data_IF_962111512518
#
_entry.id   IF_962111512518
#
_cell.length_a   1.000
_cell.length_b   1.000
_cell.length_c   1.000
_cell.angle_alpha   90.00
_cell.angle_beta   90.00
_cell.angle_gamma   90.00
#
_symmetry.space_group_name_H-M   'P 1'
#
loop_
_entity.id
_entity.type
_entity.pdbx_description
1 polymer ?
#
# COMPACT_ATOMS: atom_id res chain seq x y z
N UNK A 1 -26.15 -18.78 -11.10
CA UNK A 1 -25.91 -19.28 -9.69
C UNK A 1 -25.32 -20.97 -9.84
N UNK A 2 -24.05 -20.81 -8.75
CA UNK A 2 -24.07 -21.43 -7.49
C UNK A 2 -24.59 -20.53 -6.15
N UNK A 3 -26.24 -20.65 -6.36
CA UNK A 3 -26.57 -19.92 -4.80
C UNK A 3 -25.83 -20.93 -3.94
N UNK A 4 -25.26 -19.97 -2.11
CA UNK A 4 -24.41 -19.60 -1.33
C UNK A 4 -22.71 -19.88 -1.70
N UNK A 5 -22.80 -18.81 -2.30
CA UNK A 5 -21.26 -18.15 -1.96
C UNK A 5 -21.29 -17.35 -0.34
N UNK A 6 -20.58 -18.27 0.66
CA UNK A 6 -20.60 -18.35 1.85
C UNK A 6 -20.74 -16.35 2.31
N UNK A 7 -21.55 -16.20 2.68
CA UNK A 7 -21.61 -14.52 2.78
C UNK A 7 -21.15 -14.18 3.99
N UNK A 8 -20.40 -15.08 4.85
CA UNK A 8 -18.88 -14.60 5.66
C UNK A 8 -18.13 -14.56 4.87
N UNK A 9 -17.68 -14.36 3.68
CA UNK A 9 -16.34 -14.24 3.08
C UNK A 9 -16.42 -12.29 2.84
N UNK A 10 -17.73 -11.94 2.69
CA UNK A 10 -17.29 -10.45 1.96
C UNK A 10 -17.72 -9.24 3.57
N UNK A 11 -17.50 -8.51 2.26
CA UNK A 11 -17.85 -6.82 3.82
C UNK A 11 -19.42 -6.81 3.46
N UNK A 12 -20.23 -6.48 4.45
CA UNK A 12 -21.79 -6.12 4.73
C UNK A 12 -22.27 -5.35 3.21
N UNK A 13 -21.34 -4.06 3.32
CA UNK A 13 -21.34 -3.04 2.54
C UNK A 13 -21.67 -3.31 1.17
N UNK A 14 -20.78 -4.38 0.77
CA UNK A 14 -20.28 -4.93 -0.72
C UNK A 14 -21.62 -5.99 -1.09
N UNK A 15 -22.52 -6.41 -0.49
CA UNK A 15 -23.47 -7.53 -0.52
C UNK A 15 -24.48 -6.88 -1.73
N UNK A 16 -24.64 -6.00 -1.79
CA UNK A 16 -25.34 -5.09 -2.33
C UNK A 16 -25.10 -3.81 -2.64
N UNK A 17 -25.09 -3.44 -4.33
CA UNK A 17 -24.81 -2.83 -4.90
C UNK A 17 -25.42 -1.05 -4.75
N UNK A 18 -25.59 0.03 -4.73
CA UNK A 18 -26.33 1.04 -4.51
C UNK A 18 -27.44 1.50 -5.90
N UNK A 19 -28.65 1.73 -5.86
CA UNK A 19 -29.24 1.91 -6.85
C UNK A 19 -28.45 2.87 -8.18
N UNK A 20 -27.90 3.81 -7.55
CA UNK A 20 -27.10 4.93 -8.85
C UNK A 20 -26.52 3.76 -9.54
N UNK A 21 -25.18 2.59 -9.06
CA UNK A 21 -24.37 1.82 -9.87
C UNK A 21 -25.44 0.71 -10.72
N UNK A 22 -25.85 1.24 -11.64
CA UNK A 22 -26.78 0.65 -12.45
C UNK A 22 -26.73 0.76 -14.03
N UNK A 23 -27.41 -0.43 -15.01
CA UNK A 23 -27.20 -0.43 -16.21
C UNK A 23 -27.03 0.66 -16.92
N UNK A 24 -27.39 2.07 -16.86
CA UNK A 24 -27.81 2.98 -17.26
C UNK A 24 -26.44 4.34 -17.10
N UNK A 25 -25.71 4.24 -16.03
CA UNK A 25 -24.55 4.69 -15.04
C UNK A 25 -23.16 3.82 -16.34
N UNK A 26 -23.50 2.52 -16.06
CA UNK A 26 -22.48 1.98 -16.62
C UNK A 26 -22.31 2.18 -18.48
N UNK A 27 -23.80 1.92 -18.97
CA UNK A 27 -23.32 2.52 -20.25
C UNK A 27 -22.70 4.00 -20.70
N UNK A 28 -23.14 5.13 -19.90
CA UNK A 28 -22.37 6.06 -20.37
C UNK A 28 -20.75 6.48 -19.54
N UNK A 29 -20.59 5.30 -18.66
CA UNK A 29 -19.29 5.09 -18.82
C UNK A 29 -18.35 4.95 -20.00
N UNK A 30 -18.89 3.35 -19.94
CA UNK A 30 -18.97 2.56 -21.06
C UNK A 30 -18.40 3.63 -22.57
N UNK A 31 -19.17 4.32 -22.81
CA UNK A 31 -19.87 4.85 -24.44
C UNK A 31 -18.53 6.15 -24.30
N UNK A 32 -18.41 6.98 -23.41
CA UNK A 32 -17.28 8.00 -23.26
C UNK A 32 -15.84 7.05 -23.75
N UNK A 33 -15.89 6.23 -22.93
CA UNK A 33 -14.62 4.94 -22.46
C UNK A 33 -13.74 4.56 -24.00
N UNK A 34 -14.79 3.87 -24.76
CA UNK A 34 -14.47 2.80 -26.07
C UNK A 34 -15.35 3.99 -27.28
N UNK A 35 -15.55 5.21 -26.53
CA UNK A 35 -15.63 6.53 -28.00
C UNK A 35 -17.21 5.83 -28.42
N UNK A 36 -17.82 4.97 -28.11
CA UNK A 36 -18.85 4.69 -28.74
C UNK A 36 -20.13 5.01 -28.12
N UNK A 37 -20.95 5.76 -29.18
CA UNK A 37 -21.92 6.79 -28.30
C UNK A 37 -23.43 5.63 -28.60
N UNK A 38 -23.49 5.01 -29.36
CA UNK A 38 -24.60 4.28 -29.56
C UNK A 38 -24.41 2.68 -28.74
N UNK A 39 -23.30 2.77 -27.75
CA UNK A 39 -23.04 1.65 -27.45
C UNK A 39 -24.22 1.20 -26.13
N UNK A 40 -24.33 0.25 -25.92
CA UNK A 40 -26.10 -0.14 -24.88
C UNK A 40 -25.38 -1.57 -24.48
N UNK A 41 -25.51 -1.56 -22.89
CA UNK A 41 -25.35 -2.50 -21.93
C UNK A 41 -26.08 -3.58 -21.96
N UNK A 42 -26.52 -4.76 -22.23
CA UNK A 42 -27.08 -5.58 -22.45
C UNK A 42 -27.44 -6.46 -21.18
N UNK A 43 -26.86 -7.07 -20.55
CA UNK A 43 -26.34 -7.77 -19.25
C UNK A 43 -25.50 -6.89 -17.72
N UNK A 44 -26.01 -6.78 -17.20
CA UNK A 44 -25.20 -6.50 -16.01
C UNK A 44 -25.51 -7.22 -14.34
N UNK A 45 -24.14 -7.80 -13.76
CA UNK A 45 -24.41 -7.96 -12.36
C UNK A 45 -23.50 -8.10 -11.67
N UNK A 46 -23.77 -7.14 -10.31
CA UNK A 46 -22.68 -6.83 -9.49
C UNK A 46 -22.74 -8.27 -8.51
N UNK A 47 -21.53 -8.12 -7.96
CA UNK A 47 -21.09 -8.80 -7.22
C UNK A 47 -19.80 -8.46 -5.91
N UNK A 48 -20.00 -8.73 -4.69
CA UNK A 48 -18.64 -8.23 -4.24
C UNK A 48 -17.30 -8.56 -4.45
N UNK A 49 -16.64 -7.55 -4.65
CA UNK A 49 -15.26 -7.42 -5.70
C UNK A 49 -14.03 -8.28 -4.26
N UNK A 50 -14.12 -7.99 -2.74
CA UNK A 50 -13.09 -8.18 -1.70
C UNK A 50 -13.40 -9.18 -1.20
N UNK A 51 -12.63 -9.74 -0.38
CA UNK A 51 -12.33 -10.23 0.83
C UNK A 51 -12.39 -9.58 1.80
N UNK A 52 -13.16 -10.33 2.82
CA UNK A 52 -13.87 -9.11 4.49
C UNK A 52 -12.34 -9.30 4.99
N UNK A 53 -11.80 -7.70 4.96
CA UNK A 53 -10.84 -7.40 5.66
C UNK A 53 -9.76 -6.94 4.52
N UNK A 54 -9.92 -6.93 3.58
CA UNK A 54 -9.36 -6.01 2.29
C UNK A 54 -9.67 -4.58 2.02
N UNK A 55 -9.15 -3.53 1.79
CA UNK A 55 -9.71 -2.26 1.09
C UNK A 55 -10.23 -1.41 2.06
N UNK A 56 -10.42 -1.81 3.71
CA UNK A 56 -11.16 -1.19 4.93
C UNK A 56 -11.32 -0.18 4.85
N UNK A 57 -10.70 0.93 3.43
CA UNK A 57 -11.02 2.37 3.55
C UNK A 57 -11.80 2.61 2.09
N UNK A 58 -12.78 1.66 1.76
CA UNK A 58 -14.01 1.58 0.37
C UNK A 58 -14.49 0.54 0.18
N UNK A 59 -15.48 0.88 -0.33
CA UNK A 59 -16.60 -0.62 -1.19
C UNK A 59 -16.70 -0.96 -2.27
N UNK A 60 -15.88 -2.04 -2.58
CA UNK A 60 -15.98 -2.37 -3.83
C UNK A 60 -16.53 -3.44 -4.05
N UNK A 61 -16.94 -3.20 -5.71
CA UNK A 61 -17.99 -4.16 -6.45
C UNK A 61 -17.28 -4.50 -7.90
N UNK A 62 -17.35 -6.04 -7.94
CA UNK A 62 -17.20 -6.77 -9.21
C UNK A 62 -18.29 -6.54 -10.18
N UNK A 63 -17.97 -6.56 -11.50
CA UNK A 63 -19.74 -6.41 -12.68
C UNK A 63 -18.31 -6.98 -13.81
N UNK A 64 -19.70 -7.64 -15.09
CA UNK A 64 -18.86 -7.94 -16.10
C UNK A 64 -20.27 -7.33 -16.76
N UNK A 65 -19.82 -5.75 -17.47
CA UNK A 65 -20.72 -5.86 -18.52
C UNK A 65 -20.83 -6.23 -19.87
N UNK A 66 -21.95 -7.25 -20.30
CA UNK A 66 -21.83 -7.27 -21.31
C UNK A 66 -22.40 -6.09 -22.47
N UNK A 67 -21.94 -5.53 -23.87
CA UNK A 67 -22.28 -4.44 -24.11
C UNK A 67 -22.51 -5.03 -25.93
N UNK A 68 -22.86 -4.08 -26.30
CA UNK A 68 -23.37 -4.11 -27.65
C UNK A 68 -23.16 -3.13 -28.42
N UNK A 69 -22.01 -2.73 -29.51
CA UNK A 69 -21.88 -1.66 -30.18
C UNK A 69 -21.59 -1.57 -32.34
N UNK A 70 -21.70 -1.14 -32.80
CA UNK A 70 -22.00 -1.64 -33.91
C UNK A 70 -20.74 -2.17 -34.51
N UNK A 71 -19.95 -2.49 -33.82
CA UNK A 71 -19.05 -3.60 -34.17
C UNK A 71 -18.81 -4.64 -33.78
N UNK A 72 -20.05 -4.92 -32.91
CA UNK A 72 -20.70 -6.12 -32.44
C UNK A 72 -21.12 -6.33 -30.62
N UNK A 73 -20.78 -7.34 -30.42
CA UNK A 73 -21.12 -7.61 -28.78
C UNK A 73 -19.73 -8.14 -28.40
N UNK A 74 -19.75 -7.40 -27.04
CA UNK A 74 -17.99 -7.37 -26.35
C UNK A 74 -18.64 -7.44 -25.05
N UNK A 75 -17.67 -8.06 -24.28
CA UNK A 75 -17.74 -8.44 -22.84
C UNK A 75 -16.38 -7.23 -22.22
N UNK A 76 -16.87 -6.71 -20.62
CA UNK A 76 -16.00 -5.87 -20.20
C UNK A 76 -15.86 -6.17 -18.76
N UNK A 77 -14.98 -7.00 -17.77
CA UNK A 77 -14.84 -7.16 -16.50
C UNK A 77 -14.75 -5.62 -16.16
N UNK A 78 -15.24 -5.50 -14.91
CA UNK A 78 -14.59 -4.12 -14.03
C UNK A 78 -14.71 -4.70 -12.58
N UNK A 79 -13.93 -3.67 -11.89
CA UNK A 79 -13.84 -3.51 -10.25
C UNK A 79 -14.62 -1.88 -10.39
N UNK A 80 -15.34 -1.91 -9.67
CA UNK A 80 -15.99 -0.51 -8.95
C UNK A 80 -15.46 -0.30 -7.97
N UNK A 81 -14.84 0.42 -7.36
CA UNK A 81 -14.39 1.32 -5.65
C UNK A 81 -15.34 2.63 -5.88
N UNK A 82 -16.19 2.69 -4.35
CA UNK A 82 -16.49 3.57 -4.25
C UNK A 82 -16.94 4.11 -2.48
N UNK A 83 -17.16 5.18 -2.12
CA UNK A 83 -17.40 5.28 -0.61
C UNK A 83 -18.97 4.16 -0.19
N UNK A 84 -19.16 4.28 1.09
CA UNK A 84 -20.37 3.61 1.68
C UNK A 84 -21.15 4.37 2.05
N UNK A 85 -22.49 4.08 1.68
CA UNK A 85 -23.37 5.35 1.97
C UNK A 85 -24.06 5.04 3.14
N UNK A 86 -23.95 4.04 3.57
CA UNK A 86 -24.39 3.66 4.96
C UNK A 86 -23.68 4.21 6.20
N UNK A 87 -24.40 5.15 7.22
CA UNK A 87 -24.23 5.83 8.18
C UNK A 87 -23.43 4.61 9.22
N UNK A 88 -22.18 5.02 9.81
CA UNK A 88 -21.36 4.42 10.51
C UNK A 88 -19.83 4.64 10.46
N UNK A 89 -19.03 4.11 11.91
CA UNK A 89 -17.96 4.79 12.14
C UNK A 89 -16.64 4.39 10.73
N UNK A 90 -17.11 3.53 9.70
CA UNK A 90 -16.47 3.62 8.56
C UNK A 90 -16.30 4.79 7.66
N UNK A 91 -17.74 5.13 7.46
CA UNK A 91 -18.19 7.02 6.95
C UNK A 91 -17.73 7.75 7.60
N UNK A 92 -17.94 8.10 8.94
CA UNK A 92 -17.37 8.85 9.53
C UNK A 92 -15.85 9.36 9.62
N UNK A 93 -15.04 7.65 9.42
CA UNK A 93 -13.41 8.10 9.53
C UNK A 93 -13.14 8.11 7.83
N UNK A 94 -13.50 7.94 6.91
CA UNK A 94 -13.22 8.42 5.57
C UNK A 94 -13.84 9.48 5.06
N UNK A 95 -14.86 9.89 5.61
CA UNK A 95 -15.98 11.20 4.75
C UNK A 95 -15.15 12.33 4.59
N UNK A 96 -14.10 12.48 5.33
CA UNK A 96 -13.09 13.90 5.57
C UNK A 96 -11.67 13.44 5.09
N UNK A 97 -11.57 12.02 4.22
CA UNK A 97 -10.21 11.97 3.98
C UNK A 97 -9.74 12.50 2.59
N UNK A 98 -8.34 12.46 1.97
CA UNK A 98 -8.39 12.68 0.74
C UNK A 98 -8.05 11.46 -0.03
N UNK A 99 -8.83 10.68 0.70
CA UNK A 99 -7.74 9.39 0.16
C UNK A 99 -7.89 9.31 -1.51
N UNK A 100 -9.56 9.07 -1.90
CA UNK A 100 -9.86 9.01 -2.98
C UNK A 100 -9.36 10.42 -4.17
N UNK A 101 -9.53 11.25 -3.64
CA UNK A 101 -9.10 12.33 -4.49
C UNK A 101 -7.52 12.07 -4.78
N UNK A 102 -6.34 11.38 -3.83
CA UNK A 102 -5.14 11.10 -4.25
C UNK A 102 -5.15 9.62 -5.09
N UNK A 103 -5.88 9.05 -4.95
CA UNK A 103 -5.91 7.82 -5.92
C UNK A 103 -6.14 8.29 -7.59
N UNK A 104 -7.66 8.91 -7.60
CA UNK A 104 -7.21 9.83 -8.63
C UNK A 104 -6.43 10.39 -8.99
N UNK A 105 -5.75 11.03 -8.67
CA UNK A 105 -4.84 11.74 -8.88
C UNK A 105 -3.14 10.71 -9.64
N UNK A 106 -3.19 9.96 -9.14
CA UNK A 106 -2.25 8.58 -8.99
C UNK A 106 -2.71 7.77 -10.34
N UNK A 107 -3.60 7.68 -10.81
CA UNK A 107 -4.12 7.40 -12.19
C UNK A 107 -4.62 8.45 -13.29
N UNK A 108 -4.38 9.73 -12.99
CA UNK A 108 -4.95 10.34 -14.01
C UNK A 108 -3.34 11.48 -14.74
N UNK A 109 -3.20 11.20 -13.92
CA UNK A 109 -1.44 12.30 -13.87
C UNK A 109 -0.21 11.72 -13.56
N UNK A 110 0.07 11.35 -12.14
CA UNK A 110 1.43 10.65 -12.31
C UNK A 110 1.74 9.09 -12.55
N UNK A 111 1.17 8.31 -12.75
CA UNK A 111 0.89 6.96 -12.91
C UNK A 111 0.94 7.05 -14.85
N UNK A 112 0.33 7.43 -15.92
CA UNK A 112 0.60 8.07 -17.08
C UNK A 112 1.93 8.21 -17.36
N UNK A 113 2.23 9.95 -16.51
CA UNK A 113 3.41 10.26 -16.89
C UNK A 113 4.70 9.52 -16.78
N UNK A 114 4.62 8.49 -15.52
CA UNK A 114 5.88 7.77 -15.18
C UNK A 114 5.86 6.60 -16.48
N UNK A 115 4.88 5.96 -17.04
CA UNK A 115 4.37 4.71 -17.78
C UNK A 115 5.22 5.09 -19.10
N UNK A 116 4.65 6.91 -19.43
CA UNK A 116 5.09 7.61 -20.77
C UNK A 116 6.67 7.91 -20.96
N UNK A 117 7.33 7.80 -19.45
CA UNK A 117 8.49 7.96 -19.56
C UNK A 117 9.64 7.18 -19.44
N UNK A 118 9.37 6.10 -19.12
CA UNK A 118 9.81 4.59 -19.22
C UNK A 118 9.68 4.01 -20.74
N UNK A 119 8.50 4.29 -21.47
CA UNK A 119 8.04 3.65 -22.59
C UNK A 119 8.89 4.35 -23.63
N UNK A 120 9.14 6.01 -23.25
CA UNK A 120 10.33 6.67 -24.34
C UNK A 120 12.22 6.33 -23.71
N UNK A 121 12.29 5.54 -22.40
CA UNK A 121 13.89 4.92 -22.29
C UNK A 121 13.34 3.78 -22.75
N UNK A 122 12.59 2.99 -23.54
CA UNK A 122 12.18 1.53 -24.17
C UNK A 122 12.08 0.64 -23.28
N UNK A 123 10.91 0.88 -22.37
CA UNK A 123 10.67 0.23 -20.69
C UNK A 123 9.46 0.54 -21.25
N UNK A 124 8.67 -0.72 -21.78
CA UNK A 124 7.57 -1.16 -21.28
C UNK A 124 6.70 -1.30 -19.94
N UNK A 125 7.42 -1.18 -19.26
CA UNK A 125 7.04 -1.80 -18.01
C UNK A 125 5.30 -0.72 -17.47
N UNK A 126 4.71 -1.89 -17.45
CA UNK A 126 3.10 -1.57 -17.08
C UNK A 126 2.69 -1.24 -15.55
N UNK A 127 2.79 0.07 -15.25
CA UNK A 127 2.61 0.23 -13.20
C UNK A 127 1.59 0.36 -12.96
N UNK A 128 0.75 0.24 -13.75
CA UNK A 128 -0.82 0.44 -13.28
C UNK A 128 -1.90 -0.42 -13.74
N UNK A 129 -3.07 -0.59 -13.28
CA UNK A 129 -4.38 -1.17 -14.36
C UNK A 129 -4.86 0.04 -14.73
N UNK A 130 -5.47 -0.01 -16.02
CA UNK A 130 -6.46 1.13 -16.83
C UNK A 130 -7.12 1.25 -15.80
N UNK A 131 -7.82 2.70 -15.17
CA UNK A 131 -8.77 3.21 -14.86
C UNK A 131 -9.77 3.95 -15.87
N UNK A 132 -10.94 3.26 -15.67
CA UNK A 132 -11.68 3.86 -17.07
C UNK A 132 -12.54 4.79 -16.84
N UNK A 133 -13.30 5.05 -15.35
CA UNK A 133 -13.75 6.15 -14.85
C UNK A 133 -13.51 6.51 -13.63
N UNK A 134 -13.84 7.70 -13.28
CA UNK A 134 -13.25 8.51 -11.86
C UNK A 134 -14.86 9.44 -11.94
N UNK A 135 -14.79 9.68 -10.35
CA UNK A 135 -15.60 11.03 -10.26
C UNK A 135 -15.30 11.22 -8.64
N UNK A 136 -15.09 12.52 -8.36
CA UNK A 136 -15.39 12.74 -6.67
C UNK A 136 -16.67 13.45 -6.45
N UNK A 137 -17.79 14.26 -7.38
CA UNK A 137 -18.56 14.90 -7.62
C UNK A 137 -19.74 14.66 -8.69
N UNK A 138 -20.91 13.87 -8.62
CA UNK A 138 -21.75 14.02 -7.31
C UNK A 138 -21.51 12.96 -5.81
N UNK A 139 -20.36 12.23 -6.56
CA UNK A 139 -19.82 10.84 -5.72
C UNK A 139 -18.35 10.24 -6.21
N UNK A 140 -18.22 9.88 -5.20
CA UNK A 140 -16.62 9.53 -5.05
C UNK A 140 -16.74 7.81 -5.88
N UNK A 141 -16.69 7.91 -7.11
CA UNK A 141 -16.42 6.29 -7.70
C UNK A 141 -15.17 6.14 -8.43
N UNK A 142 -14.77 5.30 -8.67
CA UNK A 142 -13.91 4.54 -9.83
C UNK A 142 -13.93 3.52 -10.06
N UNK A 143 -13.95 3.03 -11.42
CA UNK A 143 -13.77 2.22 -12.20
C UNK A 143 -12.60 1.97 -12.98
N UNK A 144 -12.08 0.17 -12.45
CA UNK A 144 -11.34 -0.31 -13.52
C UNK A 144 -11.17 -1.64 -13.98
N UNK A 145 -10.70 -1.99 -14.98
CA UNK A 145 -10.39 -3.20 -15.44
C UNK A 145 -10.17 -4.20 -14.89
N UNK A 146 -11.26 -5.05 -14.55
CA UNK A 146 -10.80 -6.22 -13.89
C UNK A 146 -9.64 -7.47 -14.24
N UNK A 147 -8.40 -7.40 -13.53
CA UNK A 147 -7.29 -8.17 -13.34
C UNK A 147 -7.50 -9.51 -13.43
N UNK A 148 -8.63 -9.70 -12.59
CA UNK A 148 -8.56 -11.78 -11.83
C UNK A 148 -9.09 -12.35 -13.67
N UNK A 149 -9.49 -11.67 -14.19
CA UNK A 149 -9.77 -12.40 -15.94
C UNK A 149 -9.01 -12.33 -16.65
N UNK A 150 -7.76 -11.58 -16.55
CA UNK A 150 -6.25 -11.34 -17.12
C UNK A 150 -5.34 -12.62 -16.93
N UNK A 151 -5.60 -13.57 -15.65
CA UNK A 151 -4.63 -14.08 -14.56
C UNK A 151 -4.24 -13.88 -13.57
N UNK A 152 -4.21 -12.42 -13.34
CA UNK A 152 -3.70 -11.73 -11.62
C UNK A 152 -4.88 -12.04 -10.59
N UNK A 153 -4.27 -12.68 -9.45
CA UNK A 153 -4.10 -13.34 -8.13
C UNK A 153 -3.66 -12.30 -6.75
N UNK A 154 -4.34 -11.97 -5.85
CA UNK A 154 -4.04 -11.54 -4.53
C UNK A 154 -3.04 -13.44 -3.89
N UNK A 155 -1.55 -12.92 -3.68
CA UNK A 155 -1.60 -13.94 -2.80
C UNK A 155 -1.83 -13.87 -1.12
N UNK A 156 -2.58 -15.17 -0.93
CA UNK A 156 -3.60 -15.28 0.51
C UNK A 156 -2.64 -16.39 1.42
N UNK A 157 -2.49 -17.30 1.11
CA UNK A 157 -2.24 -18.51 1.56
C UNK A 157 -0.74 -19.03 1.84
N UNK A 158 0.21 -18.31 1.27
CA UNK A 158 1.45 -18.92 1.09
C UNK A 158 2.63 -18.03 1.47
N UNK A 159 3.13 -18.03 1.71
CA UNK A 159 4.41 -17.02 1.71
C UNK A 159 4.63 -16.61 0.63
N UNK A 160 5.55 -15.05 -0.15
CA UNK A 160 6.27 -14.71 -1.57
C UNK A 160 7.43 -15.49 -1.93
N UNK A 161 7.74 -15.80 -3.04
CA UNK A 161 8.76 -16.79 -3.60
C UNK A 161 10.11 -15.01 -3.82
N UNK A 162 11.20 -15.77 -3.66
CA UNK A 162 12.26 -14.84 -4.12
C UNK A 162 11.97 -14.10 -5.63
N UNK A 163 11.48 -14.69 -6.38
CA UNK A 163 11.34 -14.05 -7.70
C UNK A 163 10.59 -13.15 -7.61
N UNK A 164 9.20 -13.14 -6.93
CA UNK A 164 8.35 -12.53 -6.99
C UNK A 164 8.62 -11.61 -6.02
N UNK A 165 9.09 -10.87 -5.26
CA UNK A 165 9.72 -10.24 -4.57
C UNK A 165 10.95 -9.43 -5.67
N UNK A 166 11.22 -10.19 -6.32
CA UNK A 166 12.72 -9.64 -7.09
C UNK A 166 11.70 -8.76 -8.23
N UNK A 167 10.70 -9.12 -8.60
CA UNK A 167 9.66 -8.24 -9.85
C UNK A 167 8.91 -7.46 -8.64
N UNK A 168 8.26 -7.05 -7.91
CA UNK A 168 7.78 -6.45 -6.71
C UNK A 168 8.98 -5.30 -6.66
N UNK A 169 10.33 -5.82 -6.31
CA UNK A 169 11.23 -4.45 -5.67
C UNK A 169 12.02 -3.90 -7.70
N UNK A 170 11.74 -4.81 -8.26
CA UNK A 170 12.12 -4.16 -9.68
C UNK A 170 11.17 -3.01 -10.30
N UNK A 171 9.76 -3.47 -10.04
CA UNK A 171 8.93 -2.50 -10.50
C UNK A 171 9.00 -1.17 -9.68
N UNK A 172 8.80 -1.34 -8.29
CA UNK A 172 8.92 -0.05 -7.00
C UNK A 172 10.60 0.58 -7.85
N UNK A 173 11.43 -0.02 -7.72
CA UNK A 173 12.73 0.67 -8.11
C UNK A 173 12.11 1.51 -9.54
N UNK A 174 11.90 0.90 -10.89
CA UNK A 174 11.41 1.58 -11.70
C UNK A 174 10.65 2.93 -11.80
N UNK A 175 9.17 2.97 -10.46
CA UNK A 175 8.49 3.86 -10.23
C UNK A 175 8.99 4.82 -9.67
N UNK A 176 9.86 4.49 -8.67
CA UNK A 176 10.63 5.45 -7.70
C UNK A 176 11.55 6.43 -8.44
N UNK A 177 12.60 5.88 -9.21
CA UNK A 177 13.30 6.26 -10.26
C UNK A 177 12.79 7.60 -11.24
N UNK A 178 11.53 7.00 -12.01
CA UNK A 178 10.71 8.16 -12.94
C UNK A 178 9.91 9.17 -11.39
N UNK A 179 9.64 8.34 -10.88
CA UNK A 179 9.51 9.25 -9.48
C UNK A 179 10.01 10.93 -9.08
N UNK A 180 11.04 10.50 -8.90
CA UNK A 180 12.57 11.23 -8.72
C UNK A 180 12.93 12.48 -9.60
N UNK A 181 12.74 11.62 -11.24
CA UNK A 181 12.64 12.51 -12.56
C UNK A 181 11.82 13.39 -12.80
N UNK A 182 10.34 12.86 -12.18
CA UNK A 182 9.66 14.25 -12.24
C UNK A 182 9.31 15.16 -10.94
N UNK A 183 10.06 14.29 -9.92
CA UNK A 183 9.93 15.77 -9.39
C UNK A 183 11.00 16.81 -9.36
N UNK A 184 12.22 16.39 -9.71
CA UNK A 184 13.05 17.04 -9.96
C UNK A 184 13.37 17.92 -11.21
N UNK A 185 12.32 17.81 -12.43
CA UNK A 185 12.12 18.17 -13.84
C UNK A 185 11.06 18.74 -13.38
N UNK A 186 10.12 18.40 -13.41
CA UNK A 186 8.35 18.64 -12.96
C UNK A 186 7.76 18.90 -11.99
N UNK A 187 7.88 19.36 -10.38
CA UNK A 187 7.68 19.21 -9.82
C UNK A 187 6.20 19.52 -8.87
N UNK A 188 5.61 20.12 -10.28
CA UNK A 188 4.43 20.74 -10.07
C UNK A 188 3.11 19.89 -10.46
N UNK A 189 3.84 18.35 -11.13
CA UNK A 189 3.21 17.45 -11.22
C UNK A 189 2.54 16.27 -10.15
N UNK A 190 3.51 16.31 -8.90
CA UNK A 190 3.75 15.39 -8.36
C UNK A 190 3.26 16.66 -6.58
N UNK A 191 3.40 18.19 -6.63
CA UNK A 191 3.12 18.88 -5.61
C UNK A 191 1.61 18.38 -4.66
N UNK A 192 0.53 17.85 -5.46
CA UNK A 192 -0.54 17.72 -4.43
C UNK A 192 -0.26 16.07 -3.85
N UNK A 193 0.27 15.16 -4.07
CA UNK A 193 0.51 14.27 -3.22
C UNK A 193 1.64 14.63 -1.82
N UNK A 194 0.69 15.43 -0.91
CA UNK A 194 0.75 15.69 0.27
C UNK A 194 0.12 14.97 1.69
N UNK A 195 -0.78 14.12 1.24
CA UNK A 195 -1.78 13.20 2.24
C UNK A 195 -1.85 12.10 2.36
N UNK A 196 -0.51 11.58 3.46
CA UNK A 196 -0.26 10.26 3.72
C UNK A 196 -0.40 9.95 4.76
N UNK A 197 0.05 8.61 5.81
CA UNK A 197 -0.45 8.46 6.88
C UNK A 197 -0.76 9.41 7.98
N UNK A 198 -0.14 10.17 7.99
CA UNK A 198 0.03 11.41 8.97
C UNK A 198 -1.05 12.42 8.79
N UNK A 199 -1.35 12.48 7.48
CA UNK A 199 -2.68 13.33 7.56
C UNK A 199 -4.32 12.18 7.19
N UNK A 200 -3.96 11.26 8.13
CA UNK A 200 -5.13 10.09 8.07
C UNK A 200 -5.94 11.09 9.86
N UNK A 201 -7.37 11.38 9.40
CA UNK A 201 -7.83 11.64 10.78
C UNK A 201 -7.96 10.68 11.38
N UNK A 202 -7.72 11.08 12.97
CA UNK A 202 -7.83 10.36 14.36
C UNK A 202 -6.32 9.05 14.41
N UNK A 203 -6.16 9.01 13.53
CA UNK A 203 -4.95 7.54 13.17
C UNK A 203 -3.95 7.79 14.48
N UNK A 204 -3.68 9.02 14.82
CA UNK A 204 -2.47 9.47 16.12
C UNK A 204 -2.77 9.27 16.94
N UNK A 205 -4.23 9.09 17.25
CA UNK A 205 -4.76 9.22 18.75
C UNK A 205 -5.35 7.78 19.01
N UNK A 206 -5.64 7.46 17.70
CA UNK A 206 -5.87 5.95 17.51
C UNK A 206 -5.58 5.03 18.42
N UNK A 207 -6.36 4.02 19.29
CA UNK A 207 -5.61 3.35 20.18
C UNK A 207 -4.67 2.03 19.81
N UNK A 208 -4.91 1.74 18.31
CA UNK A 208 -4.38 0.78 17.37
C UNK A 208 -2.76 1.41 17.54
N UNK A 209 -2.52 2.92 17.20
CA UNK A 209 -1.34 3.25 16.88
C UNK A 209 -0.63 3.11 18.47
N UNK A 210 -1.55 3.81 19.22
CA UNK A 210 -1.04 4.90 20.57
C UNK A 210 -0.28 3.95 21.43
N UNK A 211 -1.15 2.20 21.62
CA UNK A 211 -0.66 1.67 22.26
C UNK A 211 0.14 0.39 21.81
N UNK A 212 0.40 0.52 20.77
CA UNK A 212 1.71 0.01 20.33
C UNK A 212 3.03 -0.47 21.48
N UNK A 213 3.62 1.17 21.71
CA UNK A 213 4.68 0.88 21.94
C UNK A 213 4.37 0.09 23.78
N UNK A 214 3.42 0.40 24.40
CA UNK A 214 2.91 -0.44 25.48
C UNK A 214 2.86 -1.49 25.86
N UNK A 215 1.99 -2.00 24.60
CA UNK A 215 1.89 -3.66 24.70
C UNK A 215 3.44 -4.44 24.34
N UNK A 216 4.25 -3.75 23.54
CA UNK A 216 5.50 -4.30 22.78
C UNK A 216 5.85 -4.25 24.51
N UNK A 217 6.68 -3.11 25.83
CA UNK A 217 7.09 -3.08 26.74
C UNK A 217 6.57 -4.01 27.39
N UNK A 218 5.09 -4.45 27.91
CA UNK A 218 4.65 -5.30 28.38
C UNK A 218 4.83 -6.71 27.99
N UNK A 219 5.10 -7.01 26.96
CA UNK A 219 5.70 -8.31 26.06
C UNK A 219 7.12 -8.58 26.66
N UNK A 220 7.75 -7.60 26.64
CA UNK A 220 9.35 -7.56 27.00
C UNK A 220 9.66 -7.71 28.32
N UNK A 221 8.70 -7.44 28.99
CA UNK A 221 8.45 -7.97 30.80
C UNK A 221 8.77 -9.49 30.61
N UNK A 222 7.56 -10.55 30.01
CA UNK A 222 7.40 -11.80 30.17
C UNK A 222 8.47 -12.30 29.71
N UNK A 223 9.19 -12.19 28.32
CA UNK A 223 10.43 -12.49 27.68
C UNK A 223 11.56 -12.57 28.21
N UNK A 224 12.59 -12.74 29.27
CA UNK A 224 13.33 -12.76 29.71
C UNK A 224 14.33 -12.28 28.51
N UNK A 225 14.46 -12.50 27.03
CA UNK A 225 15.74 -12.62 26.69
C UNK A 225 15.94 -11.10 26.01
N UNK A 226 14.59 -10.04 26.35
CA UNK A 226 14.45 -8.77 25.70
C UNK A 226 14.62 -7.91 27.37
N UNK A 227 14.72 -8.44 28.03
CA UNK A 227 14.89 -7.58 29.18
C UNK A 227 15.98 -6.70 29.04
N UNK A 228 17.27 -6.76 28.39
CA UNK A 228 18.16 -6.50 27.97
C UNK A 228 17.96 -4.84 26.94
N UNK A 229 16.83 -4.91 26.39
CA UNK A 229 16.40 -4.05 24.98
C UNK A 229 15.58 -2.76 25.73
N UNK A 230 14.62 -3.66 26.95
CA UNK A 230 13.44 -2.78 27.00
C UNK A 230 13.87 -1.40 26.88
N UNK A 231 15.10 -1.04 28.25
CA UNK A 231 15.80 0.59 28.60
C UNK A 231 15.35 1.36 27.16
N UNK A 232 15.67 0.82 25.70
CA UNK A 232 16.15 1.54 24.62
C UNK A 232 14.74 1.95 24.27
N UNK A 233 13.77 1.02 24.63
CA UNK A 233 12.08 2.00 23.90
C UNK A 233 11.84 2.28 25.13
N UNK A 234 11.75 2.17 26.58
CA UNK A 234 11.31 2.87 27.37
C UNK A 234 12.00 4.34 27.37
N UNK A 235 13.20 4.63 26.92
CA UNK A 235 13.23 6.23 26.51
C UNK A 235 12.87 6.58 25.37
N UNK A 236 12.58 6.15 24.55
CA UNK A 236 11.56 6.73 23.16
C UNK A 236 10.33 6.46 23.45
N UNK A 237 9.27 5.85 24.29
CA UNK A 237 8.23 5.68 24.27
C UNK A 237 7.46 7.36 24.23
N UNK A 238 7.43 8.19 24.92
CA UNK A 238 7.29 9.40 24.73
C UNK A 238 7.17 10.45 22.78
N UNK A 239 8.06 10.00 22.41
CA UNK A 239 8.18 10.52 21.35
C UNK A 239 8.55 9.73 20.15
N UNK A 240 8.08 8.65 20.11
CA UNK A 240 8.89 7.71 18.91
C UNK A 240 7.39 7.97 17.87
N UNK A 241 6.27 8.31 17.48
CA UNK A 241 5.21 8.42 17.20
C UNK A 241 5.39 9.91 16.71
N UNK A 242 5.80 11.00 17.25
CA UNK A 242 6.37 11.75 16.99
C UNK A 242 7.65 11.90 15.68
N UNK A 243 8.68 11.24 16.10
CA UNK A 243 9.83 10.60 14.84
C UNK A 243 9.30 10.04 14.06
N UNK A 244 8.76 9.46 13.99
CA UNK A 244 8.19 8.56 12.96
C UNK A 244 7.44 9.42 11.87
N UNK A 245 6.42 10.73 12.40
CA UNK A 245 5.73 11.41 11.94
C UNK A 245 6.72 12.10 11.13
N UNK A 246 7.80 12.99 11.94
CA UNK A 246 9.02 13.32 11.18
C UNK A 246 9.56 12.75 9.76
N UNK A 247 9.71 11.66 10.03
CA UNK A 247 10.25 10.91 8.77
C UNK A 247 9.34 10.67 7.79
N UNK A 248 8.10 10.60 7.57
CA UNK A 248 7.07 10.45 7.03
C UNK A 248 6.61 11.96 6.20
N UNK A 249 6.81 12.76 7.38
CA UNK A 249 6.67 14.45 6.62
C UNK A 249 7.86 14.89 6.29
N UNK A 250 8.82 14.22 6.10
CA UNK A 250 10.73 14.61 6.15
C UNK A 250 10.80 15.98 4.81
N UNK A 251 10.12 15.27 3.92
CA UNK A 251 10.53 15.82 2.35
C UNK A 251 9.63 17.37 2.30
N UNK A 252 8.32 17.52 3.18
CA UNK A 252 7.61 18.74 3.46
C UNK A 252 7.95 19.70 4.74
N UNK A 253 8.39 18.77 6.06
CA UNK A 253 8.67 19.90 7.32
C UNK A 253 9.75 19.96 7.31
N UNK A 254 10.67 18.97 7.15
CA UNK A 254 12.49 18.81 7.48
C UNK A 254 13.03 18.24 6.54
N UNK A 255 12.81 19.04 5.12
CA UNK A 255 13.64 18.70 4.24
C UNK A 255 15.47 18.55 4.08
N UNK A 256 15.85 17.63 3.99
CA UNK A 256 17.12 17.25 4.01
C UNK A 256 17.80 17.20 2.84
N UNK A 257 19.03 17.91 2.27
CA UNK A 257 19.50 18.09 1.34
C UNK A 257 20.47 16.75 0.54
N UNK A 258 20.53 15.68 1.51
CA UNK A 258 20.62 14.30 1.47
C UNK A 258 20.18 13.21 1.53
N UNK A 259 18.39 13.63 1.41
CA UNK A 259 17.52 12.96 1.14
C UNK A 259 17.48 12.55 -0.18
N UNK A 260 16.82 11.19 -0.34
CA UNK A 260 16.34 10.28 -1.61
C UNK A 260 14.40 11.08 -1.27
N UNK A 261 14.02 11.23 -2.27
CA UNK A 261 12.80 11.70 -2.23
C UNK A 261 11.95 11.25 -3.32
N UNK A 262 11.06 10.35 -3.40
CA UNK A 262 9.96 9.98 -4.63
C UNK A 262 8.75 10.03 -4.13
N UNK A 263 7.73 9.82 -5.38
CA UNK A 263 6.59 9.72 -4.65
C UNK A 263 6.24 8.12 -4.53
N UNK A 264 5.70 7.85 -2.94
CA UNK A 264 6.08 6.21 -2.16
C UNK A 264 4.30 5.68 -2.50
N UNK A 265 4.17 4.81 -2.81
CA UNK A 265 3.13 4.34 -2.43
C UNK A 265 2.17 4.25 -1.08
N UNK A 266 3.06 4.54 -0.30
CA UNK A 266 2.59 4.43 1.29
C UNK A 266 2.03 3.57 1.73
N UNK A 267 1.65 2.80 1.14
CA UNK A 267 0.74 1.07 1.75
C UNK A 267 1.40 0.15 1.28
N UNK A 268 2.78 -0.15 1.15
CA UNK A 268 3.33 -1.01 0.25
C UNK A 268 3.16 -2.45 0.62
N UNK A 269 2.26 -3.21 1.08
CA UNK A 269 2.04 -5.10 1.42
C UNK A 269 1.50 -5.13 0.41
N UNK A 270 1.47 -6.83 0.44
CA UNK A 270 1.52 -7.86 -0.03
C UNK A 270 -0.57 -7.99 -0.41
N UNK A 271 -1.27 -7.12 0.31
CA UNK A 271 -2.63 -6.88 -0.41
C UNK A 271 -2.99 -6.29 -1.49
N UNK A 272 -1.75 -5.09 -1.34
CA UNK A 272 -1.70 -4.14 -2.13
C UNK A 272 -1.24 -4.57 -4.21
N UNK A 273 -0.79 -6.01 -3.77
CA UNK A 273 -0.25 -6.64 -5.24
C UNK A 273 -1.35 -7.74 -5.45
N UNK A 274 -1.27 -7.77 -6.94
CA UNK A 274 -1.45 -9.20 -7.75
C UNK A 274 -0.64 -9.41 -8.71
N UNK A 275 -0.31 -10.81 -8.38
CA UNK A 275 0.65 -11.60 -9.35
C UNK A 275 -0.10 -12.42 -10.63
N UNK A 276 0.64 -12.51 -11.50
CA UNK A 276 0.39 -13.50 -12.41
C UNK A 276 1.73 -14.01 -13.24
N UNK A 277 1.39 -14.93 -12.95
CA UNK A 277 2.71 -16.30 -12.61
C UNK A 277 3.85 -15.66 -11.80
N UNK A 278 4.88 -16.34 -12.00
CA UNK A 278 5.97 -15.74 -10.77
C UNK A 278 6.80 -14.22 -12.07
N UNK A 279 6.16 -14.02 -13.15
CA UNK A 279 6.39 -12.93 -14.11
C UNK A 279 6.11 -12.02 -13.86
N UNK A 280 4.84 -11.15 -13.40
CA UNK A 280 4.19 -10.07 -13.47
C UNK A 280 3.66 -9.74 -11.84
N UNK A 281 3.77 -8.47 -11.84
CA UNK A 281 2.68 -7.94 -10.64
C UNK A 281 2.74 -7.07 -10.67
N UNK A 282 0.97 -6.59 -10.50
CA UNK A 282 0.49 -5.15 -10.44
C UNK A 282 0.43 -4.82 -9.11
N UNK A 283 0.20 -3.49 -9.27
CA UNK A 283 0.49 -2.37 -7.71
C UNK A 283 -1.18 -2.06 -8.02
N UNK A 284 -2.16 -2.13 -6.94
CA UNK A 284 -3.44 -1.74 -6.73
C UNK A 284 -3.14 -0.37 -5.28
N UNK A 285 -4.46 -0.13 -5.34
CA UNK A 285 -4.87 0.98 -4.30
C UNK A 285 -3.64 2.02 -3.92
N UNK A 286 -3.68 2.97 -4.61
CA UNK A 286 -2.95 4.01 -4.59
C UNK A 286 -3.05 5.48 -3.38
N UNK A 287 -4.22 4.91 -2.64
CA UNK A 287 -4.90 5.86 -2.24
C UNK A 287 -4.16 6.95 -0.85
N UNK A 288 -3.05 6.67 -0.45
CA UNK A 288 -1.64 7.35 0.40
C UNK A 288 -0.80 7.83 -0.26
N UNK A 289 -0.40 7.56 -1.80
CA UNK A 289 0.49 8.04 -2.03
C UNK A 289 0.69 9.30 -2.06
N UNK A 290 2.76 9.54 -1.57
CA UNK A 290 2.81 10.33 -0.79
C UNK A 290 4.13 11.04 -1.02
N UNK A 291 4.42 12.19 -1.20
CA UNK A 291 6.07 12.90 -1.20
C UNK A 291 6.79 12.22 0.07
N UNK A 292 7.37 11.35 -0.24
CA UNK A 292 7.93 11.17 0.95
C UNK A 292 9.62 10.72 0.93
N UNK A 293 10.40 10.30 1.92
CA UNK A 293 11.99 9.53 1.55
C UNK A 293 11.60 8.24 1.11
N UNK A 294 12.43 8.11 0.08
CA UNK A 294 12.29 6.67 -0.52
C UNK A 294 12.23 5.70 0.44
N UNK A 295 13.26 5.63 1.94
CA UNK A 295 12.83 4.89 2.63
C UNK A 295 11.51 4.01 3.10
N UNK A 296 10.74 4.55 2.70
CA UNK A 296 9.09 4.93 3.63
C UNK A 296 8.83 3.59 3.04
N UNK A 297 8.60 3.06 1.37
CA UNK A 297 7.80 1.94 1.20
C UNK A 297 9.03 0.54 0.95
N UNK A 298 10.41 0.97 1.39
CA UNK A 298 11.30 0.01 1.60
C UNK A 298 11.38 -0.47 2.90
N UNK A 299 11.73 0.37 3.97
CA UNK A 299 11.02 0.22 5.24
C UNK A 299 9.86 -0.87 5.33
N UNK A 300 8.45 0.01 4.67
CA UNK A 300 7.40 -0.98 5.12
C UNK A 300 7.43 -1.87 4.66
N UNK A 301 7.92 -2.47 3.55
CA UNK A 301 8.05 -3.77 2.95
C UNK A 301 8.82 -5.15 4.03
N UNK A 302 9.97 -4.49 4.53
CA UNK A 302 10.46 -5.72 5.41
C UNK A 302 9.89 -6.02 5.96
N UNK A 303 8.60 -5.48 6.84
CA UNK A 303 8.00 -5.53 7.72
C UNK A 303 6.62 -6.39 7.21
N UNK A 304 5.74 -5.63 6.11
CA UNK A 304 4.94 -6.20 5.84
C UNK A 304 4.64 -7.01 4.36
N UNK A 305 6.26 -7.45 3.71
CA UNK A 305 5.59 -7.95 2.66
C UNK A 305 6.67 -9.31 2.74
N UNK A 306 7.97 -9.19 3.26
CA UNK A 306 9.05 -9.71 3.48
C UNK A 306 9.30 -11.26 4.56
N UNK A 307 9.12 -12.42 4.39
CA UNK A 307 9.48 -13.26 5.40
C UNK A 307 10.62 -12.91 6.69
N UNK A 308 10.75 -13.90 7.29
CA UNK A 308 11.95 -14.03 8.24
C UNK A 308 12.84 -13.83 7.75
N UNK A 309 13.15 -14.55 7.29
CA UNK A 309 14.30 -15.01 6.65
C UNK A 309 15.17 -13.53 6.22
N UNK A 310 14.14 -12.66 5.48
CA UNK A 310 14.67 -11.87 4.34
C UNK A 310 14.58 -10.40 5.45
N UNK A 311 14.07 -10.90 6.47
CA UNK A 311 13.65 -9.77 7.18
C UNK A 311 14.70 -9.56 8.44
N UNK A 312 15.47 -10.92 8.67
CA UNK A 312 15.99 -10.94 9.89
C UNK A 312 17.35 -10.10 9.40
N UNK A 313 17.80 -9.78 8.21
CA UNK A 313 18.71 -8.83 7.75
C UNK A 313 18.42 -7.25 7.21
N UNK A 314 17.31 -7.12 7.73
CA UNK A 314 16.56 -6.08 7.07
C UNK A 314 16.23 -6.01 5.78
N UNK A 315 16.06 -6.95 4.97
CA UNK A 315 15.54 -7.07 3.79
C UNK A 315 17.00 -6.90 2.52
N UNK A 316 18.26 -7.16 2.95
CA UNK A 316 19.22 -6.65 2.52
C UNK A 316 19.61 -7.04 1.05
N UNK A 317 19.19 -7.80 0.99
CA UNK A 317 19.60 -8.21 -0.61
C UNK A 317 19.02 -7.74 -1.68
N UNK A 318 17.57 -7.81 -1.41
CA UNK A 318 16.75 -7.31 -2.00
C UNK A 318 16.31 -5.73 -2.08
N UNK A 319 16.74 -5.38 -0.75
CA UNK A 319 17.13 -3.42 -1.29
C UNK A 319 18.56 -3.27 -2.07
N UNK A 320 19.66 -4.07 -1.81
CA UNK A 320 20.59 -4.03 -2.93
C UNK A 320 20.07 -4.15 -4.46
N UNK A 321 19.43 -5.14 -4.63
CA UNK A 321 18.21 -5.22 -5.83
C UNK A 321 17.60 -4.19 -6.33
N UNK A 322 16.91 -3.72 -5.74
CA UNK A 322 16.18 -2.76 -5.89
C UNK A 322 16.86 -1.35 -6.16
N UNK A 323 18.12 -1.03 -5.61
CA UNK A 323 19.04 -0.50 -5.81
C UNK A 323 19.60 -0.06 -7.16
N UNK A 324 19.57 -1.40 -7.64
CA UNK A 324 20.80 -1.81 -8.84
C UNK A 324 19.39 -1.32 -9.62
N UNK A 325 18.26 -1.89 -9.92
CA UNK A 325 17.28 -1.62 -10.69
C UNK A 325 17.03 0.07 -10.62
N UNK A 326 17.04 0.78 -9.74
CA UNK A 326 16.57 1.98 -9.68
C UNK A 326 17.79 2.99 -10.09
N UNK A 327 18.90 2.09 -10.44
CA UNK A 327 20.23 3.72 -10.59
C UNK A 327 20.20 2.77 -12.23
N UNK A 328 20.01 1.86 -13.07
CA UNK A 328 19.67 1.92 -13.97
C UNK A 328 18.94 2.60 -14.92
N UNK A 329 17.34 2.34 -14.19
CA UNK A 329 16.50 2.81 -14.33
C UNK A 329 16.61 4.42 -14.73
N UNK A 330 17.39 5.32 -13.88
CA UNK A 330 17.67 7.17 -13.43
C UNK A 330 18.66 6.93 -14.63
N UNK A 331 19.68 6.49 -15.12
CA UNK A 331 20.46 6.14 -16.42
C UNK A 331 19.22 6.56 -17.68
N UNK A 332 19.08 5.35 -17.73
CA UNK A 332 17.90 4.93 -18.97
C UNK A 332 16.92 6.73 -19.02
N UNK A 333 16.21 6.95 -17.95
CA UNK A 333 15.23 8.03 -18.15
C UNK A 333 15.95 9.34 -18.35
N UNK A 334 16.73 9.04 -18.18
CA UNK A 334 18.27 10.44 -18.13
C UNK A 334 17.53 11.56 -17.21
N UNK A 335 17.80 11.35 -15.79
CA UNK A 335 17.86 12.14 -14.65
C UNK A 335 18.76 13.13 -14.51
N UNK A 336 18.46 13.86 -14.07
CA UNK A 336 19.43 15.31 -14.34
C UNK A 336 20.02 15.86 -12.46
N UNK A 337 19.47 15.14 -11.66
CA UNK A 337 19.51 15.28 -10.84
C UNK A 337 20.79 14.73 -10.20
N UNK A 338 20.75 15.07 -8.86
CA UNK A 338 22.67 13.74 -8.49
C UNK A 338 21.92 12.28 -8.15
N UNK A 339 22.68 11.77 -8.52
CA UNK A 339 22.10 10.22 -8.59
C UNK A 339 22.62 9.92 -7.29
N UNK A 340 21.32 9.19 -6.74
CA UNK A 340 21.75 8.31 -5.32
C UNK A 340 22.77 7.22 -5.44
N UNK A 341 23.58 7.00 -4.24
CA UNK A 341 24.12 5.74 -3.89
C UNK A 341 23.55 4.66 -3.16
N UNK A 342 24.21 3.19 -2.95
CA UNK A 342 23.81 2.30 -1.88
C UNK A 342 24.56 2.77 -0.46
N UNK A 343 25.00 3.09 -0.69
CA UNK A 343 25.85 3.63 0.85
C UNK A 343 25.03 4.48 1.46
N UNK A 344 24.57 5.58 0.65
CA UNK A 344 23.70 6.98 0.70
C UNK A 344 22.41 6.53 0.92
N UNK A 345 21.49 5.30 0.33
CA UNK A 345 20.48 4.64 0.32
C UNK A 345 20.30 3.88 2.14
N UNK A 346 21.38 3.15 2.27
CA UNK A 346 21.57 2.85 3.64
C UNK A 346 21.89 3.60 4.71
N UNK A 347 22.40 4.67 4.77
CA UNK A 347 22.60 5.59 5.00
C UNK A 347 21.30 6.51 5.91
N UNK A 348 20.54 6.52 4.83
CA UNK A 348 19.34 7.63 4.77
C UNK A 348 18.21 5.98 5.74
N UNK A 349 18.39 4.73 5.38
CA UNK A 349 17.41 3.79 6.03
C UNK A 349 17.99 3.81 7.76
N UNK A 350 19.18 3.40 7.78
CA UNK A 350 19.55 3.96 9.12
C UNK A 350 19.15 5.71 9.78
N UNK A 351 19.01 6.97 9.25
CA UNK A 351 18.40 7.49 9.47
C UNK A 351 17.27 7.44 9.89
N UNK A 352 16.00 6.75 9.36
CA UNK A 352 14.65 6.65 9.54
C UNK A 352 14.43 5.72 10.85
N UNK A 353 15.24 5.11 11.58
CA UNK A 353 14.98 3.70 12.27
C UNK A 353 13.83 3.97 13.12
N UNK A 354 12.87 5.30 13.22
CA UNK A 354 11.99 5.37 14.02
C UNK A 354 10.87 5.24 13.32
N UNK A 355 10.94 4.81 12.07
CA UNK A 355 9.57 4.26 11.53
C UNK A 355 10.03 2.40 11.46
N UNK A 356 11.05 2.22 11.50
CA UNK A 356 11.63 0.45 11.68
C UNK A 356 10.81 0.21 13.32
N UNK A 357 11.33 1.02 14.25
CA UNK A 357 10.57 1.08 15.42
C UNK A 357 9.46 0.80 16.00
N UNK A 358 8.87 1.90 15.03
CA UNK A 358 7.13 1.80 14.76
C UNK A 358 6.66 0.88 14.34
N UNK A 359 7.13 0.57 12.70
CA UNK A 359 6.87 -0.90 12.45
C UNK A 359 6.63 -1.95 13.11
N UNK A 360 7.86 -2.16 13.53
CA UNK A 360 8.15 -3.75 14.72
C UNK A 360 7.06 -3.45 15.79
N UNK A 361 7.10 -2.31 16.61
CA UNK A 361 6.07 -2.44 17.75
C UNK A 361 4.84 -2.04 17.51
N UNK A 362 4.35 -2.09 16.44
CA UNK A 362 3.08 -1.48 16.06
C UNK A 362 2.10 -2.37 15.25
N UNK A 363 2.62 -2.22 13.97
CA UNK A 363 2.00 -2.74 12.86
C UNK A 363 2.87 -4.42 12.80
N UNK A 364 3.97 -4.66 13.02
CA UNK A 364 3.97 -5.95 12.83
C UNK A 364 3.36 -7.48 13.72
N UNK A 365 3.44 -6.93 15.06
CA UNK A 365 2.44 -8.11 15.53
C UNK A 365 0.74 -8.45 15.26
N UNK A 366 0.37 -6.95 14.50
CA UNK A 366 -1.16 -7.24 13.79
C UNK A 366 -0.88 -8.22 12.34
N UNK A 367 0.39 -7.60 11.90
CA UNK A 367 -0.05 -7.99 10.70
C UNK A 367 0.90 -9.79 10.60
N UNK A 368 1.44 -10.07 11.54
CA UNK A 368 1.69 -11.81 11.25
C UNK A 368 0.75 -12.37 12.04
N UNK A 369 -0.14 -11.81 13.03
CA UNK A 369 -1.27 -12.64 13.44
C UNK A 369 -2.45 -12.51 12.33
N UNK A 370 -2.84 -11.53 11.73
CA UNK A 370 -3.75 -11.38 10.35
C UNK A 370 -3.18 -12.89 9.55
N UNK A 371 -2.26 -12.38 8.82
CA UNK A 371 -1.02 -13.57 8.05
C UNK A 371 -1.61 -14.77 8.66
N UNK A 372 -1.22 -15.17 9.97
CA UNK A 372 -1.82 -16.51 10.18
C UNK A 372 -3.23 -17.00 10.58
N UNK A 373 -4.04 -15.94 10.06
CA UNK A 373 -5.73 -16.31 10.45
C UNK A 373 -6.08 -16.33 12.02
N UNK A 374 -5.25 -16.02 12.78
CA UNK A 374 -4.91 -16.19 14.07
C UNK A 374 -6.80 -15.27 14.69
N UNK A 375 -6.36 -13.88 13.82
CA UNK A 375 -7.43 -13.02 14.60
C UNK A 375 -7.65 -12.09 13.19
N UNK A 376 -8.88 -11.75 13.16
CA UNK A 376 -9.57 -10.78 12.08
C UNK A 376 -9.05 -9.08 11.99
N UNK A 377 -8.69 -8.42 11.26
CA UNK A 377 -8.35 -7.21 11.06
C UNK A 377 -9.55 -6.33 12.33
N UNK A 378 -10.53 -6.69 12.02
CA UNK A 378 -11.91 -5.69 12.60
C UNK A 378 -11.94 -6.23 13.94
N UNK A 379 -11.60 -7.20 14.45
CA UNK A 379 -11.02 -7.76 16.03
C UNK A 379 -10.36 -7.20 16.51
N UNK A 380 -8.76 -6.99 15.55
CA UNK A 380 -7.93 -5.55 16.38
C UNK A 380 -8.12 -4.43 16.51
N UNK A 381 -9.01 -3.89 15.37
CA UNK A 381 -9.21 -2.48 15.38
C UNK A 381 -9.84 -1.96 16.82
N UNK A 382 -11.12 -3.20 17.03
CA UNK A 382 -12.05 -2.80 17.97
C UNK A 382 -11.94 -3.22 19.92
N UNK A 383 -11.08 -4.63 19.62
CA UNK A 383 -10.42 -5.27 20.78
C UNK A 383 -9.26 -4.94 21.34
N UNK A 384 -8.83 -4.16 22.50
CA UNK A 384 -7.83 -4.23 23.17
C UNK A 384 -6.96 -5.33 23.44
N UNK A 385 -7.85 -6.25 24.40
CA UNK A 385 -7.16 -7.60 24.58
C UNK A 385 -6.80 -8.25 23.66
N UNK A 386 -7.51 -8.37 22.46
CA UNK A 386 -6.94 -8.90 21.59
C UNK A 386 -6.07 -8.74 20.29
N UNK A 387 -5.71 -7.47 20.26
CA UNK A 387 -4.64 -6.69 20.03
C UNK A 387 -2.95 -6.89 20.78
N UNK A 388 -3.50 -7.16 22.58
CA UNK A 388 -2.30 -7.40 23.31
C UNK A 388 -1.87 -8.51 22.86
N UNK A 389 -2.77 -9.80 22.99
CA UNK A 389 -2.49 -11.03 22.64
C UNK A 389 -1.72 -11.13 21.04
N UNK A 390 -1.20 -10.09 19.86
CA UNK A 390 -0.40 -10.32 19.37
C UNK A 390 0.67 -9.89 19.56
N UNK A 391 1.23 -9.35 20.34
CA UNK A 391 2.46 -9.38 20.74
C UNK A 391 2.97 -10.94 21.70
N UNK A 392 2.35 -11.54 22.04
CA UNK A 392 2.44 -13.08 22.22
C UNK A 392 2.51 -14.07 21.57
N UNK A 393 2.25 -13.20 20.12
CA UNK A 393 2.28 -14.96 19.13
C UNK A 393 3.61 -15.11 18.46
N UNK A 394 3.68 -15.92 18.92
CA UNK A 394 5.21 -16.97 18.62
C UNK A 394 5.87 -16.60 17.60
N UNK A 395 5.46 -16.30 15.79
CA UNK A 395 5.79 -15.79 14.99
C UNK A 395 6.71 -14.80 14.87
N UNK A 396 5.66 -14.08 15.61
CA UNK A 396 6.05 -12.00 16.03
C UNK A 396 7.23 -12.55 17.10
N UNK A 397 7.37 -13.32 18.29
CA UNK A 397 8.72 -13.19 19.08
C UNK A 397 9.57 -13.97 18.84
N UNK A 398 9.28 -14.78 17.54
CA UNK A 398 10.52 -15.05 16.94
C UNK A 398 11.39 -14.20 16.13
N UNK A 399 10.46 -13.62 15.49
CA UNK A 399 10.96 -12.26 15.04
C UNK A 399 11.46 -11.01 15.29
N UNK A 400 11.03 -10.58 16.58
CA UNK A 400 11.65 -9.88 17.60
C UNK A 400 13.11 -10.25 18.00
N UNK A 401 13.33 -11.83 18.80
CA UNK A 401 14.08 -12.30 18.84
C UNK A 401 15.66 -12.29 17.62
N UNK A 402 14.98 -11.94 16.50
CA UNK A 402 16.30 -11.81 15.12
C UNK A 402 16.87 -10.67 14.91
N UNK A 403 15.44 -9.39 14.94
CA UNK A 403 15.42 -8.07 15.07
C UNK A 403 16.38 -7.43 16.05
N UNK A 404 16.12 -7.87 17.65
CA UNK A 404 16.85 -6.99 18.32
C UNK A 404 18.30 -7.06 18.53
N UNK A 405 18.92 -7.99 18.25
CA UNK A 405 20.46 -8.38 18.15
C UNK A 405 21.00 -7.50 16.40
N UNK A 406 20.05 -7.75 15.16
CA UNK A 406 20.11 -6.83 14.36
C UNK A 406 20.16 -4.98 14.66
N UNK A 407 19.31 -4.71 15.10
CA UNK A 407 19.50 -3.22 15.70
C UNK A 407 20.26 -2.90 16.35
N UNK A 408 20.82 -3.47 17.56
CA UNK A 408 22.12 -3.51 18.08
C UNK A 408 23.36 -3.74 17.27
N UNK A 409 23.79 -4.86 16.46
CA UNK A 409 24.42 -5.22 15.29
C UNK A 409 25.27 -3.42 14.53
N UNK A 410 23.84 -3.33 14.07
CA UNK A 410 23.63 -1.88 13.38
C UNK A 410 23.85 -0.36 13.96
N UNK A 411 23.68 -0.77 14.60
CA UNK A 411 23.98 1.22 16.07
C UNK A 411 22.73 1.61 16.10
N UNK A 412 21.69 1.40 15.91
CA UNK A 412 20.26 1.64 15.70
C UNK A 412 19.86 2.18 17.30
N UNK A 413 20.38 1.38 18.49
CA UNK A 413 20.03 2.11 20.21
C UNK A 413 21.28 3.43 20.11
N UNK A 414 21.88 3.18 19.25
CA UNK A 414 23.25 4.47 19.57
C UNK A 414 22.18 5.63 18.93
N UNK A 415 22.50 6.80 20.78
CA UNK A 415 22.12 8.44 20.46
C UNK A 415 20.14 8.44 20.60
N UNK A 416 19.79 6.96 21.36
CA UNK A 416 18.72 7.55 21.45
C UNK A 416 18.06 8.17 23.15
#
# INVERSE_FOLDING_TARGET
>A
MPDNADTEQFNADELEAPAWLNAQFIADVLRTYEKSPELKVTDLKFTPASAQGDHYASVMFRTTAEYTTSKGKFCKPLIIKTMPEQEGHKKDMLSDTHLFSTEIRAYTTALPEFERILREAGDDTKLFVPCIYHSLEPRQVMIFEDLVPQGYTVIRNRPTTQRELEKVFSKLAKWHAVSMKVLNEQPDLLKDFKYGLMDMPTIMSDPMVTSGMENFLKMMDQIPEFTKYKPYFEKIKGDYIQRMGDVLQEYRKNFQSDGYYVMCHGDFHLRNMMFKDDEEVMFIDFQICNLCPITVDLCYSVYMLMEPEQRCDLGKDLINYYFTVLEDTLKKVGYKGEMPTNDGLWKQIHRHKFYDFFLLTTFLPMTLAVKANAFKIHELIQDPEIRQKCYLFDPYVQDVKKLLPKYEEIGYFKGL
#
